data_IF_471738474117
#
_entry.id   IF_471738474117
#
_cell.length_a   1.000
_cell.length_b   1.000
_cell.length_c   1.000
_cell.angle_alpha   90.00
_cell.angle_beta   90.00
_cell.angle_gamma   90.00
#
_symmetry.space_group_name_H-M   'P 1'
#
loop_
_entity.id
_entity.type
_entity.pdbx_description
1 polymer ?
#
# COMPACT_ATOMS: atom_id res chain seq x y z
N UNK A 1 14.70 -5.25 -30.60
CA UNK A 1 13.42 -4.96 -30.31
C UNK A 1 12.98 -4.87 -28.54
N UNK A 2 13.60 -4.17 -27.62
CA UNK A 2 13.69 -4.51 -26.32
C UNK A 2 13.04 -2.89 -25.70
N UNK A 3 12.95 -1.95 -26.60
CA UNK A 3 12.52 -0.56 -25.58
C UNK A 3 11.37 -0.19 -25.37
N UNK A 4 10.44 -0.36 -26.14
CA UNK A 4 8.66 -0.59 -26.28
C UNK A 4 8.54 -1.21 -24.73
N UNK A 5 8.79 -2.67 -24.91
CA UNK A 5 8.61 -3.68 -23.42
C UNK A 5 8.46 -2.93 -22.30
N UNK A 6 9.92 -2.30 -22.24
CA UNK A 6 10.17 -1.60 -21.19
C UNK A 6 9.15 -0.42 -20.88
N UNK A 7 8.94 0.43 -21.44
CA UNK A 7 8.28 1.56 -21.54
C UNK A 7 6.81 1.44 -20.72
N UNK A 8 6.09 0.32 -22.02
CA UNK A 8 4.84 0.16 -21.43
C UNK A 8 4.82 -0.79 -19.73
N UNK A 9 5.86 -1.43 -19.49
CA UNK A 9 6.06 -2.10 -18.34
C UNK A 9 5.91 -0.85 -17.36
N UNK A 10 6.77 -0.05 -17.32
CA UNK A 10 7.01 1.13 -16.89
C UNK A 10 5.37 2.08 -16.83
N UNK A 11 5.06 2.29 -17.30
CA UNK A 11 3.14 2.76 -17.30
C UNK A 11 2.35 1.73 -16.67
N UNK A 12 2.41 0.11 -16.64
CA UNK A 12 1.39 -0.02 -16.14
C UNK A 12 2.17 0.21 -14.17
N UNK A 13 3.14 -0.28 -14.05
CA UNK A 13 4.02 0.10 -12.32
C UNK A 13 3.16 1.26 -11.94
N UNK A 14 3.49 2.62 -13.06
CA UNK A 14 3.04 4.41 -12.81
C UNK A 14 1.80 4.03 -12.68
N UNK A 15 0.33 3.44 -13.30
CA UNK A 15 -0.77 3.23 -12.80
C UNK A 15 -1.43 2.20 -11.71
N UNK A 16 -0.42 1.26 -11.46
CA UNK A 16 -0.48 0.79 -10.01
C UNK A 16 -0.14 1.85 -8.98
N UNK A 17 0.79 2.04 -9.11
CA UNK A 17 1.25 3.13 -8.18
C UNK A 17 0.37 4.62 -7.52
N UNK A 18 -0.35 5.02 -8.22
CA UNK A 18 -1.55 5.54 -8.22
C UNK A 18 -2.28 5.25 -7.42
N UNK A 19 -3.25 4.14 -8.14
CA UNK A 19 -3.77 3.23 -7.60
C UNK A 19 -3.50 3.10 -5.92
N UNK A 20 -2.35 2.56 -5.64
CA UNK A 20 -1.81 2.22 -4.55
C UNK A 20 -2.11 3.27 -3.43
N UNK A 21 -1.60 4.80 -3.94
CA UNK A 21 -1.68 5.75 -3.40
C UNK A 21 -3.03 6.43 -2.90
N UNK A 22 -4.15 6.23 -3.76
CA UNK A 22 -5.60 6.41 -3.60
C UNK A 22 -5.92 5.26 -2.79
N UNK A 23 -5.68 4.04 -2.67
CA UNK A 23 -6.34 3.08 -1.80
C UNK A 23 -5.58 3.29 -0.15
N UNK A 24 -3.67 3.87 -0.24
CA UNK A 24 -3.65 3.98 1.01
C UNK A 24 -4.13 5.52 2.05
N UNK A 25 -5.03 6.19 0.72
CA UNK A 25 -5.51 7.53 1.28
C UNK A 25 -7.06 6.81 1.75
N UNK A 26 -7.33 6.10 1.04
CA UNK A 26 -9.22 5.70 1.63
C UNK A 26 -8.63 4.30 2.57
N UNK A 27 -7.70 3.84 3.54
CA UNK A 27 -7.86 3.17 4.28
C UNK A 27 -7.88 1.71 3.77
N UNK A 28 -7.78 1.47 2.71
CA UNK A 28 -8.25 0.06 1.95
C UNK A 28 -7.00 -0.93 1.71
N UNK A 29 -6.38 -0.85 3.29
CA UNK A 29 -5.07 -2.11 3.32
C UNK A 29 -4.86 -3.08 2.44
N UNK A 30 -6.17 -3.90 2.21
CA UNK A 30 -6.44 -5.17 1.74
C UNK A 30 -5.91 -4.94 0.50
N UNK A 31 -6.71 -4.10 -0.33
CA UNK A 31 -6.58 -3.35 -1.59
C UNK A 31 -5.06 -3.49 -2.00
N UNK A 32 -4.33 -2.75 -1.29
CA UNK A 32 -2.88 -2.22 -1.44
C UNK A 32 -2.39 -3.20 -1.42
N UNK A 33 -2.35 -4.78 -0.96
CA UNK A 33 -1.23 -5.55 -0.59
C UNK A 33 -1.43 -6.21 -1.89
N UNK A 34 -2.38 -6.33 -2.69
CA UNK A 34 -2.69 -7.09 -3.80
C UNK A 34 -2.47 -6.20 -4.85
N UNK A 35 -2.53 -4.47 -4.95
CA UNK A 35 -1.76 -3.86 -5.53
C UNK A 35 -0.50 -3.52 -5.79
N UNK A 36 0.09 -4.10 -4.54
CA UNK A 36 1.91 -4.21 -4.46
C UNK A 36 2.40 -5.21 -4.86
N UNK A 37 1.46 -6.98 -4.69
CA UNK A 37 1.91 -8.32 -5.34
C UNK A 37 2.16 -7.80 -6.82
N UNK A 38 0.93 -7.23 -7.72
CA UNK A 38 1.07 -6.85 -8.75
C UNK A 38 2.35 -6.06 -8.94
N UNK A 39 2.76 -4.59 -8.46
CA UNK A 39 3.58 -4.21 -8.54
C UNK A 39 5.03 -5.19 -8.65
N UNK A 40 4.99 -5.58 -7.90
CA UNK A 40 6.08 -6.78 -7.79
C UNK A 40 6.52 -7.80 -9.11
N UNK A 41 5.47 -8.32 -9.60
CA UNK A 41 5.65 -9.42 -10.74
C UNK A 41 5.43 -8.52 -11.89
N UNK A 42 5.51 -7.46 -12.29
CA UNK A 42 5.69 -6.67 -13.02
C UNK A 42 7.20 -6.10 -12.92
N UNK A 43 7.89 -6.13 -12.16
CA UNK A 43 9.03 -5.55 -11.81
C UNK A 43 9.89 -7.00 -11.75
N UNK A 44 9.65 -8.40 -10.96
CA UNK A 44 10.07 -9.37 -11.09
C UNK A 44 10.39 -9.79 -12.55
N UNK A 45 9.58 -9.77 -13.53
CA UNK A 45 9.59 -10.44 -14.91
C UNK A 45 11.18 -9.72 -15.83
N UNK A 46 11.84 -9.23 -15.25
CA UNK A 46 12.69 -8.46 -15.50
C UNK A 46 14.18 -9.57 -15.71
N UNK A 47 14.24 -10.32 -13.92
CA UNK A 47 15.40 -11.53 -13.93
C UNK A 47 14.85 -12.70 -14.56
N UNK A 48 13.92 -12.95 -14.79
CA UNK A 48 13.92 -14.62 -15.17
C UNK A 48 14.70 -14.84 -16.73
N UNK A 49 15.74 -14.66 -16.33
CA UNK A 49 16.82 -15.87 -17.06
C UNK A 49 17.77 -16.22 -16.12
N UNK A 50 17.19 -17.24 -15.39
CA UNK A 50 18.07 -17.99 -14.66
C UNK A 50 16.61 -19.47 -14.50
N UNK A 51 16.97 -21.09 -15.15
CA UNK A 51 16.23 -22.01 -15.03
C UNK A 51 15.79 -22.38 -13.43
N UNK A 52 14.80 -23.32 -13.79
CA UNK A 52 14.22 -24.10 -12.73
C UNK A 52 14.37 -23.78 -11.24
N UNK A 53 12.90 -23.41 -10.65
CA UNK A 53 12.12 -24.46 -9.84
C UNK A 53 10.80 -23.70 -9.19
N UNK A 54 9.57 -24.50 -10.31
CA UNK A 54 8.66 -24.30 -9.93
C UNK A 54 8.10 -24.72 -8.22
N UNK A 55 7.73 -23.64 -7.40
CA UNK A 55 6.61 -23.38 -6.86
C UNK A 55 5.62 -22.41 -7.32
N UNK A 56 4.77 -23.63 -7.84
CA UNK A 56 3.49 -23.30 -8.19
C UNK A 56 2.57 -22.79 -6.98
N UNK A 57 2.46 -21.62 -6.49
CA UNK A 57 1.26 -21.04 -5.98
C UNK A 57 0.23 -20.93 -6.52
N UNK A 58 -0.26 -22.15 -6.95
CA UNK A 58 -1.57 -22.30 -7.53
C UNK A 58 -2.47 -20.50 -6.72
N UNK A 59 -2.01 -19.95 -7.29
CA UNK A 59 -3.05 -18.52 -7.21
C UNK A 59 -3.96 -18.72 -8.89
N UNK A 60 -5.15 -19.34 -8.60
CA UNK A 60 -6.25 -18.74 -9.45
C UNK A 60 -6.67 -17.53 -9.65
N UNK A 61 -5.87 -16.60 -10.43
CA UNK A 61 -6.16 -15.71 -10.84
C UNK A 61 -7.08 -15.48 -12.20
N UNK A 62 -8.22 -16.11 -11.40
CA UNK A 62 -9.58 -15.47 -12.52
C UNK A 62 -9.32 -13.92 -12.59
N UNK A 63 -9.12 -14.10 -13.48
CA UNK A 63 -9.67 -12.64 -14.19
C UNK A 63 -9.06 -11.92 -14.12
N UNK A 64 -7.95 -11.08 -13.30
CA UNK A 64 -7.44 -9.60 -13.70
C UNK A 64 -7.71 -9.10 -14.52
N UNK A 65 -9.07 -8.20 -15.07
CA UNK A 65 -8.93 -7.61 -16.15
C UNK A 65 -7.52 -6.79 -16.07
N UNK A 66 -6.98 -6.36 -17.20
CA UNK A 66 -5.85 -5.03 -17.30
C UNK A 66 -6.61 -4.12 -16.31
N UNK A 67 -5.45 -3.28 -15.90
CA UNK A 67 -5.70 -2.31 -15.05
C UNK A 67 -5.33 -1.14 -15.95
N UNK A 68 -6.62 -0.65 -17.33
CA UNK A 68 -6.49 -0.07 -17.72
C UNK A 68 -7.51 1.17 -17.15
N UNK A 69 -7.59 1.82 -15.94
CA UNK A 69 -8.25 2.46 -15.46
C UNK A 69 -6.91 3.59 -14.58
N UNK A 70 -6.97 5.17 -15.85
CA UNK A 70 -6.65 6.14 -15.83
C UNK A 70 -4.93 6.47 -15.96
N UNK A 71 -4.15 5.22 -17.27
CA UNK A 71 -3.13 5.91 -17.67
C UNK A 71 -3.85 6.91 -18.32
N UNK A 72 -3.66 8.24 -17.88
CA UNK A 72 -3.71 9.71 -18.86
C UNK A 72 -2.88 9.44 -19.89
N UNK A 73 -3.74 9.81 -21.02
CA UNK A 73 -3.29 9.46 -22.33
C UNK A 73 -1.34 10.74 -22.32
N UNK A 74 -1.42 11.60 -21.75
CA UNK A 74 0.10 12.27 -21.68
C UNK A 74 0.83 11.38 -21.58
N UNK A 75 0.95 9.89 -20.48
CA UNK A 75 1.80 9.34 -19.64
C UNK A 75 2.25 8.60 -20.91
N UNK A 76 1.89 8.11 -21.58
CA UNK A 76 2.36 7.45 -22.61
C UNK A 76 3.46 8.57 -24.33
N UNK A 77 3.27 9.53 -23.78
CA UNK A 77 4.33 10.29 -24.10
C UNK A 77 5.43 10.91 -23.38
N UNK A 78 5.35 10.66 -22.52
CA UNK A 78 6.81 10.87 -21.04
C UNK A 78 8.39 10.01 -21.76
N UNK A 79 9.00 10.57 -21.56
CA UNK A 79 10.37 9.47 -21.80
C UNK A 79 10.38 8.45 -20.24
N UNK A 80 11.01 7.51 -20.59
CA UNK A 80 11.42 6.71 -19.72
C UNK A 80 11.98 7.24 -18.36
N UNK A 81 12.40 8.12 -18.17
CA UNK A 81 13.20 9.34 -17.14
C UNK A 81 12.29 10.07 -15.99
N UNK A 82 11.53 10.51 -17.68
CA UNK A 82 10.62 11.50 -16.47
C UNK A 82 9.86 10.19 -15.87
N UNK A 83 9.33 9.02 -16.64
CA UNK A 83 8.48 8.33 -15.99
C UNK A 83 9.01 7.65 -14.56
N UNK A 84 10.28 7.40 -14.86
CA UNK A 84 10.47 6.68 -13.58
C UNK A 84 11.00 8.00 -12.36
N UNK A 85 10.99 9.23 -12.30
CA UNK A 85 11.35 10.49 -11.77
C UNK A 85 9.56 10.52 -11.59
N UNK A 86 8.64 10.22 -12.09
CA UNK A 86 7.02 10.46 -11.54
C UNK A 86 6.71 8.86 -10.73
N UNK A 87 7.51 7.56 -11.10
CA UNK A 87 7.11 6.63 -10.06
C UNK A 87 7.95 6.57 -8.97
N UNK A 88 8.99 7.55 -8.68
CA UNK A 88 9.87 7.51 -7.57
C UNK A 88 9.08 8.59 -6.92
N UNK A 89 8.48 9.54 -7.30
CA UNK A 89 7.56 10.63 -6.52
C UNK A 89 6.47 9.95 -5.60
N UNK A 90 5.50 9.16 -6.60
CA UNK A 90 4.54 8.26 -6.06
C UNK A 90 5.09 7.30 -4.77
N UNK A 91 6.37 6.50 -4.92
CA UNK A 91 6.83 6.10 -4.66
C UNK A 91 7.30 6.76 -2.75
N UNK A 92 7.71 7.80 -2.50
CA UNK A 92 7.58 8.85 -1.80
C UNK A 92 6.27 9.54 -0.67
N UNK A 93 5.46 9.62 -1.56
CA UNK A 93 3.88 9.92 -1.30
C UNK A 93 2.99 8.79 -0.39
N UNK A 94 3.48 7.63 -1.28
CA UNK A 94 2.73 6.62 -0.58
C UNK A 94 3.03 6.18 0.52
N UNK A 95 4.91 6.09 0.64
CA UNK A 95 5.58 6.13 2.21
C UNK A 95 5.31 7.13 3.10
N UNK A 96 5.06 8.41 3.07
CA UNK A 96 4.33 9.76 3.57
C UNK A 96 3.41 9.04 4.28
N UNK A 97 2.21 8.91 3.41
CA UNK A 97 0.87 8.58 3.47
C UNK A 97 0.59 6.97 4.70
N UNK A 98 1.29 6.01 4.20
CA UNK A 98 1.28 4.79 5.19
C UNK A 98 1.77 5.20 6.97
N UNK A 99 3.65 5.99 6.28
CA UNK A 99 3.51 6.56 7.87
C UNK A 99 2.60 7.92 8.82
N UNK A 100 2.35 8.28 7.94
CA UNK A 100 0.98 9.56 8.43
C UNK A 100 -0.19 8.89 8.93
N UNK A 101 -0.77 7.85 8.45
CA UNK A 101 -1.90 6.56 8.90
C UNK A 101 -1.65 5.90 10.33
N UNK A 102 -0.38 5.67 10.18
CA UNK A 102 0.57 4.46 10.97
C UNK A 102 -0.02 5.65 11.82
N UNK A 103 0.91 6.70 12.15
CA UNK A 103 0.97 7.97 13.45
C UNK A 103 -0.61 8.11 13.75
N UNK A 104 -1.08 8.45 13.08
CA UNK A 104 -2.28 8.34 13.28
C UNK A 104 -3.26 7.96 14.17
N UNK A 105 -3.34 6.15 13.83
CA UNK A 105 -3.59 4.76 14.52
C UNK A 105 -3.38 4.45 15.93
N UNK A 106 -2.19 4.55 16.17
CA UNK A 106 -1.21 4.92 17.10
C UNK A 106 -1.65 5.84 17.96
N UNK A 107 -1.67 7.11 17.92
CA UNK A 107 -1.76 8.06 18.83
C UNK A 107 -3.66 8.03 19.05
N UNK A 108 -4.37 7.62 18.62
CA UNK A 108 -5.49 6.88 18.65
C UNK A 108 -5.99 5.87 19.87
N UNK A 109 -4.50 5.40 19.57
CA UNK A 109 -5.09 4.14 20.45
C UNK A 109 -4.22 4.33 22.17
N UNK A 110 -3.76 5.36 21.74
CA UNK A 110 -2.70 5.81 22.75
C UNK A 110 -3.91 6.54 23.64
N UNK A 111 -4.44 7.54 23.35
CA UNK A 111 -5.78 8.15 23.84
C UNK A 111 -6.81 7.28 24.35
N UNK A 112 -6.89 6.41 23.72
CA UNK A 112 -7.89 5.30 24.15
C UNK A 112 -7.66 4.37 25.31
N UNK A 113 -6.81 4.18 25.60
CA UNK A 113 -5.94 3.71 26.64
C UNK A 113 -5.86 4.94 27.89
N UNK A 114 -5.71 5.75 27.60
CA UNK A 114 -5.51 6.78 28.61
C UNK A 114 -7.28 6.70 29.02
N UNK A 115 -8.05 7.32 28.17
CA UNK A 115 -9.47 7.07 28.34
C UNK A 115 -10.53 6.23 29.38
N UNK A 116 -9.19 4.96 29.27
CA UNK A 116 -10.33 3.72 29.79
C UNK A 116 -9.29 3.79 31.10
N UNK A 117 -8.11 3.75 31.55
CA UNK A 117 -7.65 4.05 32.53
C UNK A 117 -7.73 5.43 33.65
N UNK A 118 -8.46 6.01 33.33
CA UNK A 118 -8.72 7.15 33.74
C UNK A 118 -10.14 7.16 33.77
N UNK A 119 -11.16 6.40 33.48
CA UNK A 119 -12.62 5.73 33.77
C UNK A 119 -12.42 4.84 34.97
N UNK A 120 -11.25 4.26 34.51
CA UNK A 120 -10.96 2.72 35.54
C UNK A 120 -10.26 3.46 37.19
N UNK A 121 -9.55 4.72 36.94
CA UNK A 121 -9.41 5.44 38.18
C UNK A 121 -10.54 5.74 39.13
N UNK A 122 -11.28 6.14 38.35
CA UNK A 122 -12.61 7.41 38.65
C UNK A 122 -13.36 5.96 39.64
N UNK A 123 -13.94 5.29 38.62
CA UNK A 123 -14.57 4.14 39.10
C UNK A 123 -14.29 3.43 40.28
N UNK A 124 -12.96 3.46 40.47
CA UNK A 124 -12.30 2.51 41.59
C UNK A 124 -12.41 4.07 42.96
N UNK A 125 -12.22 5.23 42.64
CA UNK A 125 -12.81 6.43 43.63
C UNK A 125 -13.97 6.62 43.59
N UNK A 126 -14.65 6.04 43.10
CA UNK A 126 -16.45 6.89 43.23
C UNK A 126 -17.01 6.09 44.31
N UNK A 127 -16.12 4.04 44.06
CA UNK A 127 -16.94 3.24 45.11
C UNK A 127 -15.78 2.72 45.89
N UNK A 128 -15.02 2.87 46.69
CA UNK A 128 -14.03 2.77 46.98
C UNK A 128 -14.23 1.86 48.25
N UNK A 129 -14.22 0.39 48.40
CA UNK A 129 -14.64 -0.61 48.84
C UNK A 129 -15.33 -0.39 50.12
N UNK A 130 -16.63 -0.48 50.43
CA UNK A 130 -16.49 -0.09 51.92
C UNK A 130 -16.50 -1.12 52.57
N UNK A 131 -15.42 -1.45 53.25
CA UNK A 131 -15.03 -2.16 54.23
C UNK A 131 -13.53 -2.69 54.03
N UNK A 132 -13.06 -2.19 54.95
CA UNK A 132 -12.01 -2.44 56.02
C UNK A 132 -11.73 -1.63 56.88
N UNK A 133 -12.81 -2.47 58.07
CA UNK A 133 -13.13 -2.24 59.34
C UNK A 133 -11.51 -2.74 60.18
#
# INVERSE_FOLDING_TARGET
MNQSHMQDRLISVYGIMQQMLLEARNDNWDTLTELDQQRRSLLTMENASIPNNQQQLDVHIENSQPVDYLINTSVSKLSKEELANAIRRLDQQLLETVLQKRQTSLNRNRAQKQQINAKQIYARASFPAAGLR
#
